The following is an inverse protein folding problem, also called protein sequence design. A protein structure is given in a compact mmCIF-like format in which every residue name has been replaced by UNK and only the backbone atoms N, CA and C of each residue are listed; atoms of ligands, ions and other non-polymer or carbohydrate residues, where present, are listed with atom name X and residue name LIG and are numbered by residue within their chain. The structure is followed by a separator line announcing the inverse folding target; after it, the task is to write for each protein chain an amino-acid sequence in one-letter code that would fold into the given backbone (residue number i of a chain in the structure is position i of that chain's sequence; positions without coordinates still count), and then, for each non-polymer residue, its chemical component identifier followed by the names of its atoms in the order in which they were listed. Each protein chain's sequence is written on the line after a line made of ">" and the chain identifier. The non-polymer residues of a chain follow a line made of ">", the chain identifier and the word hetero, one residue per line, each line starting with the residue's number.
data_IF_504728964971
#
_entry.id   IF_504728964971
#
_cell.length_a   1.000
_cell.length_b   1.000
_cell.length_c   1.000
_cell.angle_alpha   90.00
_cell.angle_beta   90.00
_cell.angle_gamma   90.00
#
_symmetry.space_group_name_H-M   'P 1'
#
loop_
_entity.id
_entity.type
_entity.pdbx_description
1 polymer ?
#
# COMPACT_ATOMS: atom_id res chain seq x y z
N UNK A 1 2.93 6.45 21.44
CA UNK A 1 1.37 6.07 20.79
C UNK A 1 0.88 4.64 21.49
N UNK A 2 -0.23 4.56 21.14
CA UNK A 2 -0.91 2.88 21.44
C UNK A 2 -0.49 2.25 19.92
N UNK A 3 -0.81 2.94 18.62
CA UNK A 3 -0.18 2.41 17.39
C UNK A 3 1.21 1.49 17.31
N UNK A 4 2.08 2.61 18.30
CA UNK A 4 3.09 2.16 17.99
C UNK A 4 3.65 1.10 18.91
N UNK A 5 2.94 0.92 19.84
CA UNK A 5 2.95 -0.26 20.87
C UNK A 5 2.62 -1.33 20.26
N UNK A 6 1.49 -1.31 19.22
CA UNK A 6 1.01 -2.66 18.72
C UNK A 6 1.56 -2.74 17.89
N UNK A 7 2.45 -1.94 17.08
CA UNK A 7 2.94 -2.43 15.77
C UNK A 7 4.46 -2.86 16.84
N UNK A 8 4.89 -2.73 17.67
CA UNK A 8 6.36 -3.29 18.85
C UNK A 8 6.02 -4.93 19.01
N UNK A 9 4.84 -4.74 19.25
CA UNK A 9 4.33 -6.41 20.09
C UNK A 9 3.96 -7.03 18.89
N UNK A 10 3.51 -6.45 17.28
CA UNK A 10 3.71 -7.86 16.37
C UNK A 10 5.26 -8.15 16.02
N UNK A 11 6.23 -7.25 16.10
CA UNK A 11 7.29 -7.37 15.22
C UNK A 11 8.07 -8.17 16.30
N UNK A 12 7.73 -8.20 17.82
CA UNK A 12 8.41 -9.41 18.69
C UNK A 12 7.74 -10.56 18.00
N UNK A 13 6.29 -10.85 17.76
CA UNK A 13 5.97 -12.01 17.19
C UNK A 13 6.31 -12.41 16.11
N UNK A 14 6.82 -11.39 15.15
CA UNK A 14 7.44 -12.00 13.79
C UNK A 14 8.45 -12.54 14.62
N UNK A 15 9.71 -11.40 15.18
CA UNK A 15 11.10 -12.18 15.69
C UNK A 15 10.97 -13.37 16.46
N UNK A 16 10.07 -13.53 17.40
CA UNK A 16 9.72 -14.72 17.63
C UNK A 16 9.45 -16.20 16.48
N UNK A 17 8.84 -16.10 15.36
CA UNK A 17 8.80 -16.73 14.24
C UNK A 17 9.58 -16.59 13.36
N UNK A 18 11.09 -16.61 13.38
CA UNK A 18 12.25 -16.31 12.98
C UNK A 18 12.63 -14.89 11.84
N UNK A 19 12.00 -14.04 11.91
CA UNK A 19 11.95 -12.65 11.03
C UNK A 19 13.36 -12.08 11.80
N UNK A 20 14.41 -11.41 10.89
CA UNK A 20 15.65 -10.49 10.54
C UNK A 20 15.34 -9.82 11.99
N UNK A 21 16.71 -9.89 12.34
CA UNK A 21 16.80 -9.12 14.05
C UNK A 21 17.21 -7.49 12.48
N UNK A 22 17.53 -7.70 11.53
CA UNK A 22 18.06 -6.04 11.10
C UNK A 22 16.78 -4.96 10.92
N UNK A 23 17.13 -4.06 11.27
CA UNK A 23 16.20 -2.88 11.30
C UNK A 23 16.92 -2.01 11.18
N UNK A 24 16.24 -0.88 10.11
CA UNK A 24 16.67 0.45 10.10
C UNK A 24 16.74 1.46 11.45
N UNK A 25 17.61 2.31 11.81
CA UNK A 25 17.45 2.94 12.73
C UNK A 25 17.19 5.18 11.78
N UNK A 26 16.03 5.35 12.14
CA UNK A 26 15.33 6.62 11.77
C UNK A 26 16.57 8.23 12.42
N UNK A 27 17.00 7.78 13.94
CA UNK A 27 17.34 8.65 14.43
C UNK A 27 19.14 9.45 14.22
N UNK A 28 19.51 8.51 13.04
CA UNK A 28 21.11 8.61 12.98
C UNK A 28 20.93 10.10 12.53
N UNK A 29 22.42 10.75 12.88
CA UNK A 29 22.51 12.01 12.28
C UNK A 29 22.39 12.32 10.63
N UNK A 30 22.45 11.57 10.57
CA UNK A 30 22.85 11.20 8.61
C UNK A 30 21.30 11.43 8.16
N UNK A 31 20.43 10.50 8.56
CA UNK A 31 19.27 10.88 8.43
C UNK A 31 18.49 12.37 8.83
N UNK A 32 18.87 12.75 10.00
CA UNK A 32 18.91 14.27 10.14
C UNK A 32 19.25 14.84 9.26
N UNK A 33 20.42 14.92 9.19
CA UNK A 33 21.44 15.62 7.58
C UNK A 33 19.86 15.39 6.21
N UNK A 34 20.13 14.61 6.02
CA UNK A 34 18.96 14.12 4.74
C UNK A 34 17.50 14.94 4.86
N UNK A 35 16.65 14.23 6.37
CA UNK A 35 15.70 15.20 6.59
C UNK A 35 15.46 17.09 6.92
N UNK A 36 17.18 17.36 7.03
CA UNK A 36 17.12 18.75 7.26
C UNK A 36 17.63 19.53 5.60
N UNK A 37 17.96 18.76 4.41
CA UNK A 37 17.67 18.98 3.36
C UNK A 37 16.11 19.05 2.44
N UNK A 38 15.73 17.80 3.10
CA UNK A 38 14.24 17.56 2.82
C UNK A 38 13.19 18.85 2.94
N UNK A 39 13.26 19.28 4.15
CA UNK A 39 12.49 20.63 5.02
C UNK A 39 12.77 21.55 4.46
N UNK A 40 14.34 22.24 3.90
CA UNK A 40 14.58 23.00 3.15
C UNK A 40 13.83 23.12 1.51
N UNK A 41 13.67 22.01 1.22
CA UNK A 41 12.69 21.76 -0.40
C UNK A 41 11.35 21.72 -0.11
N UNK A 42 10.94 21.99 1.22
CA UNK A 42 9.35 21.56 0.64
C UNK A 42 8.78 20.56 1.59
N UNK A 43 9.75 18.95 1.96
CA UNK A 43 10.03 17.33 1.66
C UNK A 43 9.36 17.46 3.39
N UNK A 44 8.51 16.84 3.30
CA UNK A 44 8.72 16.23 4.84
C UNK A 44 9.12 13.95 4.66
N UNK A 45 10.09 14.11 5.21
CA UNK A 45 10.60 12.88 5.62
C UNK A 45 9.80 12.18 6.74
N UNK A 46 9.32 11.11 6.58
CA UNK A 46 8.64 10.02 7.31
C UNK A 46 9.41 8.81 7.77
N UNK A 47 10.15 9.35 9.28
CA UNK A 47 11.02 8.59 9.73
C UNK A 47 9.84 7.26 10.69
N UNK A 48 10.44 6.05 9.86
CA UNK A 48 10.30 4.86 10.39
C UNK A 48 11.53 3.65 10.65
N UNK A 49 11.19 2.87 11.27
CA UNK A 49 11.93 1.76 11.79
C UNK A 49 11.45 0.99 10.49
N UNK A 50 12.38 0.13 9.68
CA UNK A 50 11.75 -0.78 8.54
C UNK A 50 12.65 -2.13 9.32
N UNK A 51 11.39 -3.02 8.84
CA UNK A 51 12.51 -4.44 9.03
C UNK A 51 12.00 -5.11 7.33
N UNK A 52 13.11 -5.27 6.58
CA UNK A 52 12.58 -6.65 5.65
C UNK A 52 12.80 -7.45 5.82
N UNK A 53 11.57 -8.02 5.50
CA UNK A 53 11.38 -9.31 5.81
C UNK A 53 12.07 -10.11 4.59
N UNK A 54 11.80 -10.30 3.27
CA UNK A 54 11.90 -10.16 2.00
C UNK A 54 10.91 -11.47 1.68
N UNK A 55 10.87 -12.21 0.74
CA UNK A 55 10.00 -12.67 0.19
C UNK A 55 9.78 -14.38 0.61
N UNK A 56 11.28 -14.56 0.58
CA UNK A 56 11.34 -16.24 1.14
C UNK A 56 11.61 -16.48 2.58
N UNK A 57 11.64 -15.20 3.26
CA UNK A 57 11.55 -15.73 5.02
C UNK A 57 10.31 -15.49 5.61
N UNK A 58 9.46 -14.18 4.68
CA UNK A 58 8.16 -14.43 5.19
C UNK A 58 7.32 -15.81 4.92
N UNK A 59 7.83 -16.16 3.81
CA UNK A 59 6.81 -17.90 3.70
C UNK A 59 7.26 -18.84 5.60
N UNK A 60 8.44 -18.90 5.71
CA UNK A 60 8.99 -19.72 6.96
C UNK A 60 8.42 -18.60 7.78
N UNK A 61 8.51 -17.19 8.32
CA UNK A 61 7.43 -16.92 9.61
C UNK A 61 6.20 -17.36 9.20
N UNK A 62 5.37 -17.41 8.15
CA UNK A 62 3.79 -17.48 8.28
C UNK A 62 3.90 -19.29 8.29
N UNK A 63 4.85 -20.19 7.80
CA UNK A 63 4.22 -22.00 8.40
C UNK A 63 4.86 -21.69 10.13
N UNK A 64 5.81 -21.23 10.37
CA UNK A 64 5.84 -21.13 12.35
C UNK A 64 4.75 -20.49 12.86
N UNK A 65 4.17 -19.71 12.25
CA UNK A 65 2.88 -19.07 13.11
C UNK A 65 1.83 -19.87 12.35
N UNK A 66 1.33 -20.85 11.69
CA UNK A 66 0.48 -21.56 11.14
C UNK A 66 0.36 -22.50 12.06
N UNK A 67 1.71 -23.05 12.24
CA UNK A 67 2.29 -24.32 12.84
C UNK A 67 1.95 -24.07 14.69
N UNK A 68 1.82 -22.76 15.06
CA UNK A 68 1.89 -22.54 16.55
C UNK A 68 0.21 -22.22 16.42
N UNK A 69 -0.40 -21.66 15.49
CA UNK A 69 -1.66 -21.40 15.56
C UNK A 69 -2.90 -22.71 15.63
N UNK A 70 -2.15 -23.91 14.62
CA UNK A 70 -2.82 -25.25 14.42
C UNK A 70 -3.72 -25.94 15.45
N UNK A 71 -3.11 -25.76 16.57
CA UNK A 71 -3.55 -26.84 17.80
C UNK A 71 -3.98 -25.34 18.72
N UNK A 72 -4.83 -24.72 18.58
CA UNK A 72 -5.21 -23.39 19.32
C UNK A 72 -6.13 -22.60 18.48
N UNK A 73 -6.27 -22.98 17.63
CA UNK A 73 -7.70 -22.02 16.63
C UNK A 73 -8.47 -23.52 15.72
N UNK A 74 -9.50 -23.36 15.27
CA UNK A 74 -10.21 -23.48 14.45
C UNK A 74 -9.58 -23.22 12.89
N UNK A 75 -9.29 -24.18 11.97
CA UNK A 75 -9.32 -23.08 10.48
C UNK A 75 -10.05 -24.16 9.75
N UNK A 76 -10.48 -23.22 8.40
CA UNK A 76 -11.38 -23.79 7.68
C UNK A 76 -10.78 -23.26 6.45
N UNK A 77 -10.21 -23.89 5.49
CA UNK A 77 -9.96 -23.57 4.15
C UNK A 77 -10.77 -23.62 3.07
N UNK A 78 -10.78 -23.63 1.93
CA UNK A 78 -11.44 -23.23 0.54
C UNK A 78 -12.97 -23.26 1.53
N UNK A 79 -13.27 -22.13 2.18
CA UNK A 79 -14.77 -22.19 3.11
C UNK A 79 -14.94 -21.33 2.71
N UNK A 80 -15.71 -20.79 1.97
CA UNK A 80 -15.92 -19.42 1.25
C UNK A 80 -16.92 -18.77 2.08
N UNK A 81 -17.25 -17.93 2.86
CA UNK A 81 -18.32 -16.73 3.27
C UNK A 81 -19.36 -16.19 2.01
N UNK A 82 -20.55 -16.31 2.33
CA UNK A 82 -21.53 -15.74 1.19
C UNK A 82 -21.83 -14.62 2.22
N UNK A 83 -22.81 -14.52 2.83
CA UNK A 83 -23.21 -13.49 3.77
C UNK A 83 -22.74 -13.41 5.01
N UNK A 84 -23.70 -12.51 6.01
CA UNK A 84 -23.67 -11.99 7.10
C UNK A 84 -25.01 -12.57 7.98
N UNK A 85 -25.10 -13.34 8.73
CA UNK A 85 -26.62 -13.23 9.37
C UNK A 85 -26.46 -12.26 10.36
N UNK A 86 -27.60 -11.27 10.45
CA UNK A 86 -27.91 -9.90 11.33
C UNK A 86 -29.62 -10.69 11.97
N UNK A 87 -29.11 -10.04 13.62
CA UNK A 87 -30.76 -9.55 13.81
C UNK A 87 -30.95 -8.84 14.25
N UNK A 88 -32.09 -8.15 14.62
CA UNK A 88 -32.40 -6.52 14.36
C UNK A 88 -32.88 -7.12 16.56
N UNK A 89 -32.22 -5.74 17.04
CA UNK A 89 -32.49 -5.14 18.34
C UNK A 89 -33.14 -4.25 18.52
N UNK A 90 -33.01 -3.63 19.99
CA UNK A 90 -33.91 -2.78 20.25
C UNK A 90 -32.85 -1.22 20.10
N UNK A 91 -31.63 -1.47 19.68
CA UNK A 91 -30.21 -0.47 19.59
C UNK A 91 -30.19 -0.66 18.19
N UNK A 92 -30.81 -1.33 17.06
CA UNK A 92 -30.08 -1.37 15.93
C UNK A 92 -29.90 -2.92 15.53
N UNK A 93 -28.73 -3.27 14.61
CA UNK A 93 -28.78 -4.52 14.00
C UNK A 93 -27.31 -5.23 14.87
N UNK A 94 -27.27 -6.31 14.93
CA UNK A 94 -26.36 -7.24 15.72
C UNK A 94 -26.03 -8.49 15.23
N UNK A 95 -24.82 -8.82 14.99
CA UNK A 95 -24.28 -9.94 14.00
C UNK A 95 -24.38 -11.09 15.12
N UNK A 96 -24.95 -12.31 14.45
CA UNK A 96 -25.06 -13.70 14.78
C UNK A 96 -24.48 -14.79 14.08
N UNK A 97 -23.63 -14.65 13.01
CA UNK A 97 -23.28 -15.17 12.42
C UNK A 97 -22.92 -15.27 11.24
N UNK A 98 -22.28 -16.09 10.34
CA UNK A 98 -22.25 -16.19 9.17
C UNK A 98 -22.86 -17.48 7.93
N UNK A 99 -23.13 -17.26 6.91
CA UNK A 99 -23.49 -18.12 5.91
C UNK A 99 -22.33 -18.40 4.92
N UNK A 100 -22.18 -19.89 4.81
CA UNK A 100 -21.34 -20.54 3.92
C UNK A 100 -22.12 -20.28 2.32
N UNK A 101 -21.27 -20.34 1.15
CA UNK A 101 -21.43 -20.19 -0.28
C UNK A 101 -22.28 -21.71 -0.13
N UNK A 102 -21.83 -22.97 0.50
CA UNK A 102 -22.48 -24.15 0.65
C UNK A 102 -23.77 -23.76 1.06
N UNK A 103 -24.53 -23.33 1.31
CA UNK A 103 -25.78 -22.50 2.49
C UNK A 103 -25.67 -23.28 4.06
N UNK A 104 -24.33 -23.62 4.39
CA UNK A 104 -24.40 -23.79 5.81
C UNK A 104 -23.79 -22.50 6.39
N UNK A 105 -24.69 -22.88 7.86
CA UNK A 105 -24.38 -21.73 9.00
C UNK A 105 -23.41 -21.74 10.25
N UNK A 106 -22.57 -20.70 10.39
CA UNK A 106 -21.80 -20.84 11.69
C UNK A 106 -22.15 -19.79 12.51
N UNK A 107 -22.68 -19.92 13.84
CA UNK A 107 -23.35 -18.85 14.32
C UNK A 107 -21.83 -18.60 15.48
N UNK A 108 -22.03 -16.78 15.57
CA UNK A 108 -20.82 -16.49 16.80
C UNK A 108 -21.73 -15.23 16.83
N UNK A 109 -20.92 -14.76 18.25
CA UNK A 109 -21.71 -13.71 18.87
C UNK A 109 -20.53 -12.10 18.43
N UNK A 110 -19.74 -12.56 18.11
CA UNK A 110 -18.90 -11.76 17.06
C UNK A 110 -17.78 -12.34 15.95
N UNK A 111 -17.99 -11.38 14.96
CA UNK A 111 -17.68 -11.85 13.91
C UNK A 111 -16.53 -10.56 13.55
N UNK A 112 -15.24 -10.92 12.57
CA UNK A 112 -14.12 -10.34 12.43
C UNK A 112 -13.86 -10.55 11.29
N UNK A 113 -14.14 -9.03 9.93
CA UNK A 113 -13.63 -9.29 8.32
C UNK A 113 -12.97 -8.62 8.52
N UNK A 114 -11.83 -9.83 7.39
CA UNK A 114 -10.64 -9.30 7.13
C UNK A 114 -10.38 -9.29 6.17
N UNK A 115 -10.60 -9.07 4.72
CA UNK A 115 -10.68 -9.85 3.70
C UNK A 115 -8.97 -9.96 2.74
N UNK A 116 -8.28 -9.01 3.21
CA UNK A 116 -7.04 -8.52 2.11
C UNK A 116 -7.48 -8.18 1.16
N UNK A 117 -7.03 -7.27 0.59
CA UNK A 117 -6.97 -6.55 -1.07
C UNK A 117 -8.01 -6.84 -2.14
N UNK A 118 -8.20 -8.21 -2.21
CA UNK A 118 -8.53 -8.75 -3.25
C UNK A 118 -10.00 -9.10 -2.54
N UNK A 119 -10.29 -9.19 -1.73
CA UNK A 119 -11.67 -9.48 -0.79
C UNK A 119 -12.20 -8.27 -0.46
N UNK A 120 -11.72 -6.85 -1.29
CA UNK A 120 -12.23 -5.36 -0.82
C UNK A 120 -13.80 -5.42 -1.35
N UNK A 121 -13.97 -5.90 -2.55
CA UNK A 121 -15.17 -5.80 -3.65
C UNK A 121 -16.28 -6.53 -3.14
N UNK A 122 -16.05 -7.91 -2.15
CA UNK A 122 -16.99 -8.61 -1.64
C UNK A 122 -17.14 -7.81 -0.26
N UNK A 123 -16.17 -7.19 0.56
CA UNK A 123 -16.71 -6.96 1.96
C UNK A 123 -17.81 -5.34 1.30
N UNK A 124 -17.46 -4.84 0.39
CA UNK A 124 -17.85 -3.30 -0.05
C UNK A 124 -19.36 -3.71 -0.26
N UNK A 125 -19.46 -4.74 -1.17
CA UNK A 125 -21.10 -5.75 -1.40
C UNK A 125 -21.89 -6.08 -0.38
N UNK A 126 -21.50 -6.81 0.52
CA UNK A 126 -21.62 -7.46 2.15
C UNK A 126 -22.25 -6.53 2.69
N UNK A 127 -21.50 -4.86 2.67
CA UNK A 127 -21.43 -4.01 3.86
C UNK A 127 -23.07 -3.19 3.25
N UNK A 128 -22.99 -3.27 1.98
CA UNK A 128 -24.01 -2.59 0.98
C UNK A 128 -25.44 -2.76 1.25
N UNK A 129 -25.54 -4.19 0.85
CA UNK A 129 -26.58 -5.35 1.30
C UNK A 129 -26.96 -4.73 2.91
N UNK A 130 -26.41 -4.10 3.78
CA UNK A 130 -27.09 -3.84 5.01
C UNK A 130 -27.08 -2.19 5.15
N UNK A 131 -26.86 -1.57 3.89
CA UNK A 131 -27.09 0.07 3.75
C UNK A 131 -25.82 0.60 4.98
N UNK A 132 -25.00 -0.01 4.84
CA UNK A 132 -23.45 0.70 5.49
C UNK A 132 -22.80 1.13 4.44
N UNK A 133 -22.99 2.84 4.70
CA UNK A 133 -22.21 3.88 4.37
C UNK A 133 -20.85 3.04 4.22
N UNK A 134 -20.00 3.16 2.88
CA UNK A 134 -18.48 3.02 2.06
C UNK A 134 -18.22 4.06 1.71
N UNK A 135 -17.00 4.57 1.86
CA UNK A 135 -16.44 5.56 1.41
C UNK A 135 -15.17 5.21 0.72
N UNK A 136 -15.13 5.72 -0.56
CA UNK A 136 -14.08 5.63 -1.18
C UNK A 136 -14.08 6.94 -1.88
N UNK A 137 -13.04 7.66 -1.95
CA UNK A 137 -12.96 8.61 -2.55
C UNK A 137 -11.29 8.91 -3.07
N UNK A 138 -10.04 8.22 -3.10
CA UNK A 138 -8.68 8.38 -3.30
C UNK A 138 -8.69 7.66 -4.25
N UNK A 139 -7.87 7.94 -5.05
CA UNK A 139 -6.66 7.03 -5.77
C UNK A 139 -5.12 8.10 -6.01
N UNK A 140 -4.14 7.02 -6.34
CA UNK A 140 -3.46 7.62 -6.02
C UNK A 140 -1.97 7.48 -7.53
N UNK A 141 -2.09 8.08 -8.26
CA UNK A 141 -1.70 7.57 -9.89
C UNK A 141 -0.59 8.06 -10.23
N UNK A 142 0.48 8.02 -10.79
CA UNK A 142 2.28 8.80 -10.98
C UNK A 142 2.67 7.38 -12.15
N UNK A 143 4.01 7.54 -11.57
CA UNK A 143 4.66 6.72 -12.38
C UNK A 143 6.07 5.82 -11.18
N UNK A 144 6.69 5.03 -11.95
CA UNK A 144 7.88 4.28 -11.34
C UNK A 144 8.92 5.38 -12.01
N UNK A 145 9.58 6.02 -11.06
CA UNK A 145 11.08 6.00 -11.31
C UNK A 145 12.20 4.94 -11.25
N UNK A 146 13.15 5.60 -11.55
CA UNK A 146 14.29 4.52 -12.09
C UNK A 146 15.23 5.30 -12.00
N UNK A 147 16.44 5.62 -11.58
CA UNK A 147 17.65 6.12 -11.23
C UNK A 147 19.21 5.27 -10.82
N UNK A 148 20.38 5.62 -11.26
CA UNK A 148 21.72 4.99 -10.54
C UNK A 148 21.41 4.25 -9.35
N UNK A 149 21.96 3.69 -8.55
CA UNK A 149 22.48 3.61 -7.35
C UNK A 149 23.01 4.47 -6.67
N UNK A 150 24.17 4.93 -7.36
CA UNK A 150 25.03 6.58 -7.26
C UNK A 150 24.18 7.39 -7.02
N UNK A 151 23.29 7.72 -7.46
CA UNK A 151 22.68 9.14 -7.23
C UNK A 151 21.58 8.73 -6.09
N UNK A 152 21.21 7.24 -5.00
CA UNK A 152 20.37 6.83 -4.37
C UNK A 152 21.32 6.67 -2.91
N UNK A 153 22.94 6.51 -3.35
CA UNK A 153 23.18 5.46 -1.99
C UNK A 153 22.82 6.04 -0.59
N UNK A 154 23.36 7.12 -0.32
CA UNK A 154 22.87 7.45 0.82
C UNK A 154 21.44 7.39 1.21
N UNK A 155 20.50 7.62 0.77
CA UNK A 155 18.70 6.95 0.98
C UNK A 155 18.94 5.48 1.12
N UNK A 156 19.92 4.87 0.02
CA UNK A 156 19.57 3.14 0.61
C UNK A 156 20.55 2.75 1.59
N UNK A 157 21.19 3.45 2.13
CA UNK A 157 22.04 2.79 3.22
C UNK A 157 21.28 3.57 4.47
N UNK A 158 21.00 4.43 4.45
CA UNK A 158 20.56 4.99 5.56
C UNK A 158 19.06 4.92 6.03
N UNK A 159 18.28 4.66 5.56
CA UNK A 159 16.71 4.99 5.43
C UNK A 159 16.08 3.30 4.46
N UNK A 160 17.06 2.80 3.25
CA UNK A 160 16.47 1.63 2.95
C UNK A 160 15.18 2.10 1.80
N UNK A 161 14.54 2.84 2.20
CA UNK A 161 13.57 3.62 1.60
C UNK A 161 12.81 5.12 2.03
N UNK A 162 13.55 5.75 1.58
CA UNK A 162 13.29 7.26 1.62
C UNK A 162 11.62 7.61 1.52
N UNK A 163 10.85 7.90 2.33
CA UNK A 163 9.45 8.06 2.66
C UNK A 163 9.35 9.32 2.66
N UNK A 164 8.84 10.02 1.45
CA UNK A 164 8.86 11.68 1.45
C UNK A 164 7.36 12.07 1.36
N UNK A 165 6.88 12.62 1.55
CA UNK A 165 5.69 14.04 1.37
C UNK A 165 6.06 15.24 0.72
N UNK A 166 5.13 15.54 -0.26
CA UNK A 166 5.54 16.98 -0.57
C UNK A 166 3.83 17.43 -1.22
N UNK A 167 4.03 18.86 -0.45
CA UNK A 167 2.55 19.46 -1.56
C UNK A 167 2.75 20.24 -2.45
N UNK A 168 2.48 20.02 -3.46
CA UNK A 168 2.75 21.01 -4.93
C UNK A 168 1.65 22.37 -5.15
N UNK A 169 2.25 23.26 -6.30
CA UNK A 169 1.97 24.42 -6.27
C UNK A 169 0.46 24.02 -7.17
N UNK A 170 0.23 23.20 -7.56
CA UNK A 170 -1.33 22.38 -8.25
C UNK A 170 -2.61 22.21 -6.94
N UNK A 171 -2.19 21.72 -5.35
CA UNK A 171 -2.90 21.77 -4.65
C UNK A 171 -2.92 19.93 -4.33
N UNK A 172 -1.93 19.42 -4.73
CA UNK A 172 -2.14 17.88 -4.68
C UNK A 172 -0.97 17.44 -3.51
N UNK A 173 -0.90 16.57 -3.29
CA UNK A 173 0.06 15.68 -2.60
C UNK A 173 0.96 14.64 -3.07
N UNK A 174 1.83 14.57 -2.97
CA UNK A 174 3.07 13.63 -3.96
C UNK A 174 3.45 12.82 -2.47
N UNK A 175 3.68 11.59 -2.64
CA UNK A 175 4.82 10.31 -1.81
C UNK A 175 5.65 9.80 -2.95
N UNK A 176 6.94 9.17 -1.95
CA UNK A 176 7.45 8.33 -2.71
C UNK A 176 6.96 6.64 -2.49
N UNK A 177 7.51 5.80 -2.20
CA UNK A 177 6.15 4.58 -2.36
C UNK A 177 7.22 3.34 -2.56
N UNK A 178 7.50 2.50 -2.07
CA UNK A 178 7.70 0.85 -2.34
C UNK A 178 9.49 1.18 -2.97
N UNK A 179 10.22 2.10 -2.50
CA UNK A 179 11.74 1.71 -2.81
C UNK A 179 12.19 0.55 -3.04
N UNK A 180 13.26 0.24 -3.76
CA UNK A 180 13.40 -1.00 -4.51
C UNK A 180 14.94 -0.66 -4.43
N UNK A 181 16.24 -0.74 -3.96
CA UNK A 181 17.87 -0.81 -3.63
C UNK A 181 18.27 -1.60 -4.83
N UNK A 182 18.77 -1.01 -6.07
CA UNK A 182 19.48 -2.39 -6.98
C UNK A 182 18.18 -3.49 -7.40
N UNK A 183 17.27 -2.91 -7.54
CA UNK A 183 15.84 -3.32 -7.88
C UNK A 183 15.19 -3.53 -9.33
N UNK A 184 14.20 -4.45 -10.08
CA UNK A 184 13.93 -3.96 -11.23
C UNK A 184 12.79 -3.29 -11.20
N UNK A 185 12.26 -2.88 -12.38
CA UNK A 185 11.07 -2.37 -12.33
C UNK A 185 10.25 -3.43 -13.07
N UNK A 186 9.03 -3.55 -12.72
CA UNK A 186 8.65 -4.86 -13.14
C UNK A 186 6.50 -4.67 -13.41
N UNK A 187 6.32 -5.37 -14.43
CA UNK A 187 4.81 -5.35 -14.67
C UNK A 187 4.07 -5.64 -13.97
N UNK A 188 3.19 -5.17 -13.31
CA UNK A 188 1.59 -5.45 -12.27
C UNK A 188 0.53 -5.53 -13.62
N UNK A 189 0.22 -6.84 -13.33
CA UNK A 189 -1.14 -7.21 -13.77
C UNK A 189 -2.48 -6.83 -12.95
N UNK A 190 -3.24 -5.85 -12.74
CA UNK A 190 -4.03 -5.79 -12.41
C UNK A 190 -5.13 -5.78 -13.59
N UNK A 191 -6.04 -7.42 -13.26
CA UNK A 191 -7.10 -7.40 -13.67
C UNK A 191 -7.28 -7.18 -15.43
N UNK A 192 -6.18 -7.51 -16.33
CA UNK A 192 -5.90 -7.05 -17.90
C UNK A 192 -5.21 -5.69 -17.94
N UNK A 193 -4.98 -5.01 -16.73
CA UNK A 193 -4.06 -3.71 -17.31
C UNK A 193 -2.67 -3.76 -16.67
N UNK A 194 -2.06 -3.54 -17.36
CA UNK A 194 -0.62 -3.26 -16.77
C UNK A 194 -0.33 -2.36 -16.38
N UNK A 195 0.60 -2.21 -15.21
CA UNK A 195 1.11 -1.26 -14.32
C UNK A 195 2.31 -1.50 -14.00
N UNK A 196 2.68 0.10 -14.13
CA UNK A 196 4.45 -0.30 -13.21
C UNK A 196 4.39 -0.47 -12.16
N UNK A 197 5.76 -1.25 -11.57
CA UNK A 197 5.73 -1.28 -10.08
C UNK A 197 7.25 -1.48 -10.21
N UNK A 198 7.71 -2.39 -8.64
CA UNK A 198 9.11 -3.08 -8.41
C UNK A 198 9.06 -4.12 -8.03
N UNK A 199 10.67 -4.43 -8.22
CA UNK A 199 11.08 -5.90 -6.62
C UNK A 199 12.53 -5.52 -6.77
N UNK A 200 12.53 -6.01 -5.72
CA UNK A 200 14.29 -6.25 -5.52
C UNK A 200 14.45 -7.86 -5.11
N UNK A 201 15.08 -8.17 -5.48
CA UNK A 201 16.10 -9.75 -5.41
C UNK A 201 16.80 -9.61 -3.97
N UNK A 202 16.54 -10.31 -3.00
CA UNK A 202 17.55 -11.08 -2.10
C UNK A 202 19.07 -10.79 -2.48
N UNK A 203 19.12 -11.63 -3.07
CA UNK A 203 20.51 -12.26 -3.79
C UNK A 203 20.69 -11.38 -4.88
N UNK A 204 22.18 -10.72 -4.14
CA UNK A 204 22.84 -9.18 -4.67
C UNK A 204 23.19 -9.49 -6.61
N UNK A 205 23.40 -10.79 -6.37
CA UNK A 205 23.85 -11.37 -7.95
C UNK A 205 22.78 -11.17 -9.00
N UNK A 206 21.30 -11.10 -8.51
CA UNK A 206 20.67 -10.87 -9.29
C UNK A 206 20.28 -9.47 -9.44
N UNK A 207 20.66 -8.72 -8.86
CA UNK A 207 20.08 -6.65 -8.73
C UNK A 207 20.70 -6.38 -9.76
N UNK A 208 20.02 -5.18 -9.80
CA UNK A 208 20.29 -4.36 -11.03
C UNK A 208 21.42 -3.10 -10.61
N UNK A 209 22.10 -2.38 -11.47
CA UNK A 209 22.62 -1.30 -11.16
C UNK A 209 22.08 -0.03 -10.43
N UNK A 210 20.43 0.00 -10.43
CA UNK A 210 19.71 1.05 -10.44
C UNK A 210 18.76 0.57 -9.16
N UNK A 211 18.07 1.83 -8.84
CA UNK A 211 17.32 2.23 -7.91
C UNK A 211 16.39 2.71 -8.65
N UNK A 212 14.90 1.59 -8.05
CA UNK A 212 13.65 2.41 -8.29
C UNK A 212 12.69 2.46 -7.53
N UNK A 213 11.94 3.43 -7.22
CA UNK A 213 10.80 3.74 -6.39
C UNK A 213 9.46 4.15 -6.99
N UNK A 214 8.39 4.58 -6.29
CA UNK A 214 7.20 5.06 -6.97
C UNK A 214 7.71 6.27 -6.52
N UNK A 215 6.51 7.39 -7.51
CA UNK A 215 5.98 8.78 -7.38
C UNK A 215 4.62 8.99 -7.75
N UNK A 216 3.88 9.12 -6.30
CA UNK A 216 2.21 8.68 -6.54
C UNK A 216 1.45 9.85 -6.01
N UNK A 217 1.00 10.72 -6.77
CA UNK A 217 -0.16 11.83 -6.64
C UNK A 217 -1.34 11.03 -6.21
N UNK A 218 -1.69 11.78 -4.95
CA UNK A 218 -2.92 11.46 -4.81
C UNK A 218 -4.31 12.30 -5.14
N UNK A 219 -5.16 11.65 -5.81
CA UNK A 219 -6.42 12.53 -6.38
C UNK A 219 -7.41 11.92 -5.49
N UNK A 220 -7.96 12.74 -4.66
CA UNK A 220 -9.14 12.63 -3.63
C UNK A 220 -10.49 13.68 -4.76
N UNK A 221 -11.35 12.64 -4.32
CA UNK A 221 -12.54 13.55 -5.33
C UNK A 221 -14.10 13.39 -4.60
N UNK A 222 -14.69 13.99 -5.33
CA UNK A 222 -15.94 14.76 -4.47
C UNK A 222 -17.20 14.27 -5.20
N UNK A 223 -18.27 14.45 -4.73
CA UNK A 223 -19.94 14.63 -5.31
C UNK A 223 -19.52 15.73 -6.25
N UNK A 224 -20.44 15.52 -7.13
CA UNK A 224 -21.13 14.20 -7.65
C UNK A 224 -19.91 12.90 -8.24
N UNK A 225 -18.92 13.01 -8.37
CA UNK A 225 -17.82 11.66 -8.78
C UNK A 225 -17.57 11.15 -7.95
N UNK A 226 -17.76 9.68 -7.79
CA UNK A 226 -17.54 8.77 -6.35
C UNK A 226 -16.77 7.42 -6.62
N UNK A 227 -16.48 7.45 -8.17
CA UNK A 227 -15.77 6.13 -8.90
C UNK A 227 -14.16 6.59 -9.50
N UNK A 228 -12.99 7.06 -8.36
CA UNK A 228 -12.15 7.06 -8.28
C UNK A 228 -10.80 6.33 -8.96
N UNK A 229 -11.15 4.56 -8.16
CA UNK A 229 -10.46 3.40 -9.16
C UNK A 229 -11.03 3.34 -10.28
N UNK A 230 -11.86 3.83 -10.85
CA UNK A 230 -12.03 3.79 -12.23
C UNK A 230 -11.68 5.08 -13.21
N UNK A 231 -11.53 5.77 -12.74
CA UNK A 231 -10.85 7.11 -13.09
C UNK A 231 -9.30 6.83 -13.55
N UNK A 232 -8.43 5.35 -12.12
CA UNK A 232 -6.90 5.40 -12.36
C UNK A 232 -7.18 4.22 -13.65
N UNK A 233 -8.22 3.66 -13.74
CA UNK A 233 -8.26 2.11 -14.81
C UNK A 233 -8.45 3.08 -16.19
N UNK A 234 -8.89 4.00 -16.54
CA UNK A 234 -9.05 4.77 -17.61
C UNK A 234 -7.79 5.23 -17.55
N UNK A 235 -6.95 5.94 -17.12
CA UNK A 235 -5.99 6.52 -17.59
C UNK A 235 -4.67 5.25 -17.93
N UNK A 236 -5.18 4.14 -17.29
CA UNK A 236 -4.03 3.06 -17.10
C UNK A 236 -4.12 2.26 -18.44
N UNK A 237 -5.43 2.15 -18.60
CA UNK A 237 -5.96 1.53 -20.05
C UNK A 237 -5.48 2.58 -21.28
N UNK A 238 -5.31 3.52 -21.53
CA UNK A 238 -5.29 4.48 -22.32
C UNK A 238 -3.23 4.55 -22.58
N UNK A 239 -2.69 4.53 -21.26
CA UNK A 239 -1.31 4.52 -20.98
C UNK A 239 -0.99 2.74 -22.04
N UNK A 240 -1.42 1.78 -21.73
CA UNK A 240 -1.88 0.38 -22.42
C UNK A 240 -1.88 0.07 -23.63
N UNK A 241 -2.86 1.34 -24.49
CA UNK A 241 -3.10 1.56 -25.81
C UNK A 241 -1.60 1.70 -26.72
N UNK A 242 -1.24 3.33 -25.96
CA UNK A 242 -0.18 3.93 -26.42
C UNK A 242 1.02 2.48 -26.40
N UNK A 243 0.72 1.93 -25.55
CA UNK A 243 2.07 0.99 -25.56
C UNK A 243 2.24 -0.08 -25.93
N UNK A 244 1.10 -0.40 -26.88
CA UNK A 244 1.12 -1.85 -27.31
C UNK A 244 0.86 -3.33 -26.44
N UNK A 245 0.00 -2.82 -25.28
CA UNK A 245 -0.55 -3.43 -23.94
C UNK A 245 1.24 -3.90 -22.78
N UNK A 246 1.93 -2.71 -23.30
CA UNK A 246 3.30 -2.70 -21.92
C UNK A 246 3.27 -1.42 -21.76
N UNK A 247 4.51 -1.27 -21.22
CA UNK A 247 4.50 0.20 -19.92
C UNK A 247 5.41 0.74 -21.18
N UNK A 248 4.96 2.63 -20.75
CA UNK A 248 5.27 3.72 -21.18
C UNK A 248 6.89 3.79 -20.48
N UNK A 249 7.88 3.72 -21.20
CA UNK A 249 9.04 4.66 -20.56
C UNK A 249 9.24 5.68 -21.41
N UNK A 250 9.74 6.62 -20.29
CA UNK A 250 10.23 8.18 -20.89
C UNK A 250 11.33 8.81 -19.54
N UNK A 251 12.45 9.45 -20.56
CA UNK A 251 13.51 10.09 -19.95
C UNK A 251 12.80 11.38 -19.39
N UNK A 252 13.35 11.50 -17.99
CA UNK A 252 12.94 12.76 -17.26
C UNK A 252 13.08 14.29 -18.12
N UNK A 253 14.10 14.36 -18.85
CA UNK A 253 14.93 15.36 -19.77
C UNK A 253 13.75 15.68 -20.75
N UNK A 254 13.23 14.47 -21.26
CA UNK A 254 12.68 14.42 -22.56
C UNK A 254 11.35 15.16 -21.88
N UNK A 255 10.45 14.44 -20.34
CA UNK A 255 9.12 14.91 -20.30
C UNK A 255 9.16 16.87 -19.70
N UNK A 256 10.48 16.93 -19.73
CA UNK A 256 10.62 18.70 -19.70
C UNK A 256 10.82 19.37 -20.84
N UNK A 257 11.12 18.63 -21.76
CA UNK A 257 11.79 19.56 -23.10
C UNK A 257 10.00 18.76 -23.69
N UNK A 258 8.60 18.51 -23.26
CA UNK A 258 7.31 18.63 -23.59
C UNK A 258 7.36 17.38 -25.02
N UNK A 259 8.44 16.75 -24.89
CA UNK A 259 8.74 15.64 -26.42
C UNK A 259 8.84 14.01 -25.52
N UNK A 260 8.45 13.19 -26.67
CA UNK A 260 8.03 11.40 -26.85
C UNK A 260 9.71 11.11 -26.30
N UNK A 261 10.15 10.17 -25.44
CA UNK A 261 11.74 9.54 -25.75
C UNK A 261 11.27 7.80 -27.06
N UNK A 262 12.19 7.94 -27.83
CA UNK A 262 12.43 7.08 -28.64
C UNK A 262 13.54 5.81 -28.53
N UNK A 263 13.90 4.68 -28.63
CA UNK A 263 14.68 3.72 -28.69
C UNK A 263 16.25 4.71 -28.30
N UNK A 264 16.62 5.26 -29.62
CA UNK A 264 17.72 6.16 -29.67
C UNK A 264 17.79 6.72 -28.61
N UNK A 265 16.96 8.00 -27.79
CA UNK A 265 16.85 8.54 -26.78
C UNK A 265 17.27 8.12 -25.46
N UNK A 266 16.79 6.65 -25.43
CA UNK A 266 16.70 5.92 -24.35
C UNK A 266 18.29 5.46 -24.24
N UNK A 267 18.23 4.87 -25.32
CA UNK A 267 20.22 4.06 -25.48
C UNK A 267 21.34 5.50 -25.29
N UNK A 268 20.90 6.71 -25.39
CA UNK A 268 21.66 7.92 -25.49
C UNK A 268 22.15 8.04 -24.06
N UNK A 269 21.18 7.88 -23.19
CA UNK A 269 20.97 7.88 -21.84
C UNK A 269 22.44 7.12 -21.20
N UNK A 270 21.96 7.51 -19.73
CA UNK A 270 23.22 6.77 -18.75
C UNK A 270 22.87 5.66 -18.04
N UNK A 271 21.40 5.41 -18.20
CA UNK A 271 20.72 4.70 -17.35
C UNK A 271 19.88 3.23 -18.35
N UNK A 272 20.58 2.12 -18.26
CA UNK A 272 19.83 1.32 -19.25
C UNK A 272 19.15 0.41 -18.48
N UNK A 273 17.74 0.65 -18.94
CA UNK A 273 16.22 0.39 -18.57
C UNK A 273 16.10 -1.07 -17.97
N UNK A 274 15.97 -1.66 -16.62
CA UNK A 274 16.14 -2.65 -16.09
C UNK A 274 14.64 -3.47 -16.58
N UNK A 275 13.24 -2.66 -16.93
CA UNK A 275 12.29 -3.01 -17.81
C UNK A 275 12.90 -3.48 -19.39
N UNK A 276 13.02 -4.59 -20.12
CA UNK A 276 13.55 -4.37 -21.69
C UNK A 276 11.95 -4.48 -22.12
N UNK A 277 11.43 -4.74 -21.45
CA UNK A 277 10.00 -4.78 -22.47
C UNK A 277 9.25 -3.58 -22.45
N UNK A 278 9.67 -2.43 -21.98
CA UNK A 278 9.40 -1.33 -21.59
C UNK A 278 9.48 -0.26 -23.02
N UNK A 279 8.08 0.46 -23.49
CA UNK A 279 8.03 1.20 -24.89
C UNK A 279 8.29 2.72 -24.74
N UNK A 280 9.38 3.09 -25.27
CA UNK A 280 9.45 4.60 -25.15
C UNK A 280 8.36 5.24 -25.38
N UNK A 281 7.91 6.38 -24.85
CA UNK A 281 6.58 7.22 -25.45
C UNK A 281 6.51 8.46 -24.47
N UNK A 282 5.24 8.52 -24.42
CA UNK A 282 4.61 10.15 -23.96
C UNK A 282 3.88 10.44 -23.12
N UNK A 283 4.34 10.14 -21.53
CA UNK A 283 3.47 10.30 -20.28
C UNK A 283 2.82 11.26 -20.38
N UNK A 284 3.22 12.59 -21.02
CA UNK A 284 2.23 13.56 -21.16
C UNK A 284 0.99 13.51 -21.92
N UNK A 285 0.65 12.40 -22.92
CA UNK A 285 -0.33 12.10 -23.23
C UNK A 285 -1.47 11.47 -22.84
N UNK A 286 -1.14 10.66 -21.64
CA UNK A 286 -2.08 10.08 -20.69
C UNK A 286 -2.16 10.47 -19.06
N UNK A 287 -1.15 11.61 -18.16
CA UNK A 287 -1.20 11.38 -17.13
C UNK A 287 -1.77 13.16 -17.58
N UNK A 288 -2.68 13.42 -16.27
CA UNK A 288 -3.26 15.16 -16.80
C UNK A 288 -2.28 15.65 -16.24
N UNK A 289 -2.56 17.16 -16.94
CA UNK A 289 -1.29 18.33 -16.74
C UNK A 289 -1.23 18.52 -14.70
N UNK A 290 -2.31 18.25 -14.02
CA UNK A 290 -2.22 18.39 -12.59
C UNK A 290 -1.32 17.08 -12.30
N UNK A 291 -1.57 15.72 -12.78
CA UNK A 291 -0.51 15.07 -12.21
C UNK A 291 1.20 14.91 -12.90
N UNK A 292 1.31 15.05 -13.43
CA UNK A 292 2.13 15.12 -14.72
C UNK A 292 3.09 16.86 -13.94
N UNK A 293 2.84 17.83 -13.75
CA UNK A 293 3.49 19.07 -13.11
C UNK A 293 3.48 18.34 -11.31
N UNK A 294 2.91 17.57 -10.56
CA UNK A 294 3.62 17.43 -9.51
C UNK A 294 4.36 16.30 -9.04
N UNK A 295 4.64 15.78 -10.60
CA UNK A 295 5.90 14.59 -10.35
C UNK A 295 7.31 15.44 -10.65
N UNK A 296 6.84 16.64 -11.27
CA UNK A 296 7.86 17.01 -12.12
C UNK A 296 8.42 17.73 -10.47
N UNK A 297 7.68 18.68 -10.27
CA UNK A 297 7.98 19.49 -8.52
C UNK A 297 8.59 18.82 -8.05
N UNK A 298 7.60 17.80 -7.72
CA UNK A 298 8.32 16.31 -6.56
C UNK A 298 9.85 15.97 -6.85
N UNK A 299 10.32 15.77 -8.12
CA UNK A 299 11.52 15.28 -8.82
C UNK A 299 12.19 16.53 -8.61
N UNK A 300 11.99 17.59 -8.65
CA UNK A 300 13.00 18.89 -8.52
C UNK A 300 13.34 19.04 -6.93
N UNK A 301 12.00 18.64 -6.16
CA UNK A 301 12.35 19.13 -4.46
C UNK A 301 12.76 17.81 -4.49
N UNK A 302 13.53 16.64 -4.85
CA UNK A 302 14.10 15.44 -4.08
C UNK A 302 15.40 15.22 -5.04
N UNK A 303 15.55 15.94 -5.77
CA UNK A 303 17.01 16.27 -6.31
C UNK A 303 17.70 16.91 -5.28
N UNK A 304 17.42 18.09 -4.16
CA UNK A 304 17.79 18.75 -3.40
C UNK A 304 18.47 17.68 -2.36
N UNK A 305 17.93 16.44 -1.97
CA UNK A 305 17.87 15.82 -1.35
C UNK A 305 18.84 14.23 -1.96
N UNK A 306 18.71 14.25 -2.92
CA UNK A 306 19.64 12.93 -3.33
C UNK A 306 19.75 13.76 -4.52
N UNK A 307 21.41 14.57 -4.88
CA UNK A 307 21.55 15.14 -5.93
C UNK A 307 21.52 14.52 -7.16
N UNK A 308 21.52 14.33 -8.27
CA UNK A 308 21.36 13.88 -9.84
C UNK A 308 19.72 13.28 -9.76
N UNK A 309 18.80 13.10 -8.99
CA UNK A 309 17.81 12.67 -9.37
C UNK A 309 16.67 13.06 -10.44
N UNK A 310 16.88 14.34 -10.56
CA UNK A 310 16.51 15.41 -11.35
C UNK A 310 17.46 15.16 -12.96
N UNK A 311 18.03 14.20 -12.87
CA UNK A 311 18.96 14.50 -14.07
C UNK A 311 17.90 14.42 -15.55
N UNK A 312 18.70 14.62 -16.40
CA UNK A 312 17.85 14.33 -17.85
C UNK A 312 17.84 12.76 -18.21
N UNK A 313 18.49 11.89 -17.86
CA UNK A 313 18.99 10.71 -17.75
C UNK A 313 17.99 9.36 -17.10
N UNK A 314 17.41 10.57 -16.03
CA UNK A 314 16.17 9.66 -15.21
C UNK A 314 15.17 8.85 -15.85
N UNK A 315 14.68 7.86 -15.60
CA UNK A 315 13.51 6.91 -16.53
C UNK A 315 12.34 7.36 -15.11
N UNK A 316 11.11 7.55 -16.09
CA UNK A 316 9.81 7.22 -15.82
C UNK A 316 8.99 6.54 -16.59
N UNK A 317 8.55 5.32 -15.57
CA UNK A 317 7.68 3.96 -16.46
C UNK A 317 6.13 4.66 -16.13
N UNK A 318 5.44 4.44 -16.73
CA UNK A 318 3.95 4.72 -16.25
C UNK A 318 3.13 3.89 -16.80
N UNK A 319 2.08 3.32 -16.29
CA UNK A 319 1.29 4.30 -15.49
C UNK A 319 1.45 3.67 -14.09
N UNK A 320 1.80 4.08 -13.25
CA UNK A 320 2.24 3.96 -11.58
C UNK A 320 0.63 3.77 -10.54
N UNK A 321 -0.05 3.01 -10.77
CA UNK A 321 -1.47 3.11 -9.86
C UNK A 321 -1.67 2.33 -8.50
N UNK A 322 -2.67 3.14 -7.39
CA UNK A 322 -2.81 2.46 -6.26
C UNK A 322 -4.13 2.54 -5.84
N UNK A 323 -5.09 1.75 -6.12
CA UNK A 323 -6.30 1.40 -6.23
C UNK A 323 -6.23 1.51 -4.29
N UNK A 324 -7.71 2.36 -4.20
CA UNK A 324 -7.99 2.43 -2.50
C UNK A 324 -9.18 1.07 -2.60
N UNK A 325 -9.26 0.74 -1.01
CA UNK A 325 -10.71 -0.23 -0.84
C UNK A 325 -11.58 1.14 0.25
N UNK A 326 -12.56 0.64 -0.35
CA UNK A 326 -13.75 1.31 0.52
C UNK A 326 -13.81 1.68 1.82
N UNK A 327 -13.75 2.07 2.23
CA UNK A 327 -13.50 2.54 3.77
C UNK A 327 -15.04 2.06 4.50
N UNK A 328 -15.82 1.48 5.28
CA UNK A 328 -16.98 1.89 6.15
C UNK A 328 -17.07 2.61 7.56
N UNK A 329 -17.78 3.06 7.78
CA UNK A 329 -17.21 4.15 9.10
C UNK A 329 -17.63 3.04 10.34
N UNK A 330 -16.64 2.98 11.03
CA UNK A 330 -16.02 2.73 12.00
C UNK A 330 -16.00 3.43 13.19
N UNK A 331 -16.22 2.51 14.87
CA UNK A 331 -15.86 3.48 15.72
C UNK A 331 -14.03 3.09 16.04
N UNK A 332 -13.33 3.48 17.24
CA UNK A 332 -11.91 3.48 17.63
C UNK A 332 -11.83 2.14 18.05
N UNK A 333 -12.53 1.11 17.85
CA UNK A 333 -12.35 0.00 18.16
C UNK A 333 -12.67 -1.24 16.56
N UNK A 334 -12.70 -0.64 15.51
CA UNK A 334 -12.86 -1.02 13.98
C UNK A 334 -14.68 -1.65 13.92
N UNK A 335 -15.26 -1.80 14.94
CA UNK A 335 -16.75 -2.10 15.40
C UNK A 335 -17.49 -1.37 14.47
N UNK A 336 -18.22 -2.21 13.02
CA UNK A 336 -19.52 -1.24 12.46
C UNK A 336 -20.41 -0.73 12.82
N UNK A 337 -21.10 -0.01 12.53
CA UNK A 337 -22.95 0.54 13.27
C UNK A 337 -23.51 -0.88 13.29
N UNK A 338 -23.33 -2.59 12.90
CA UNK A 338 -23.65 -3.78 13.12
C UNK A 338 -22.81 -3.87 14.63
N UNK A 339 -23.53 -4.11 15.35
CA UNK A 339 -23.31 -4.36 17.13
C UNK A 339 -22.56 -6.13 16.74
N UNK A 340 -20.93 -6.13 17.04
CA UNK A 340 -19.97 -7.44 17.10
C UNK A 340 -19.66 -7.69 16.29
N UNK A 341 -19.78 -7.04 14.61
CA UNK A 341 -19.20 -6.92 13.31
C UNK A 341 -17.74 -5.96 13.60
N UNK A 342 -16.75 -6.57 13.24
CA UNK A 342 -15.93 -6.14 13.37
C UNK A 342 -15.34 -5.93 11.95
N UNK A 343 -14.11 -5.09 10.91
CA UNK A 343 -13.94 -5.01 9.98
C UNK A 343 -12.62 -4.00 10.07
N UNK A 344 -11.57 -5.05 9.57
CA UNK A 344 -10.17 -4.46 9.79
C UNK A 344 -9.34 -4.70 8.32
N UNK A 345 -7.82 -4.44 8.61
CA UNK A 345 -6.99 -5.10 7.58
C UNK A 345 -7.40 -3.87 6.34
N UNK A 346 -6.35 -4.48 5.55
CA UNK A 346 -6.49 -3.65 4.06
C UNK A 346 -7.16 -3.47 3.27
N UNK A 347 -7.91 -4.94 3.33
CA UNK A 347 -9.20 -5.26 2.49
C UNK A 347 -10.29 -4.41 2.69
N UNK A 348 -10.30 -3.82 4.04
CA UNK A 348 -11.70 -2.57 4.75
C UNK A 348 -10.81 -1.29 4.21
N UNK A 349 -9.76 -0.95 4.21
CA UNK A 349 -9.25 0.85 3.68
C UNK A 349 -8.40 1.22 4.67
N UNK A 350 -8.47 0.35 5.79
CA UNK A 350 -8.22 0.66 7.09
C UNK A 350 -6.47 0.90 7.57
N UNK A 351 -5.79 -0.24 6.73
CA UNK A 351 -4.05 -0.40 6.98
C UNK A 351 -3.82 0.10 5.36
N UNK A 352 -2.35 -0.46 5.45
CA UNK A 352 -1.82 -0.41 3.90
C UNK A 352 -0.20 -0.82 4.30
N UNK A 353 -0.51 -2.21 4.71
CA UNK A 353 1.25 -2.73 5.39
C UNK A 353 0.97 -3.75 6.45
N UNK A 354 2.01 -4.80 6.27
CA UNK A 354 1.92 -5.37 7.60
C UNK A 354 1.59 -5.66 8.90
N UNK A 355 2.53 -4.76 9.21
CA UNK A 355 2.81 -4.30 10.91
C UNK A 355 1.61 -3.34 11.26
N UNK A 356 1.05 -2.59 10.12
CA UNK A 356 -0.69 -2.19 10.53
C UNK A 356 -1.44 -3.09 10.42
N UNK A 357 -1.69 -4.06 9.59
CA UNK A 357 -2.74 -4.85 9.52
C UNK A 357 -2.80 -5.96 10.75
N UNK A 358 -1.94 -6.38 11.49
CA UNK A 358 -1.61 -7.50 12.35
C UNK A 358 -1.80 -6.66 13.77
N UNK A 359 -1.36 -5.44 13.79
CA UNK A 359 -1.78 -4.44 14.78
C UNK A 359 -3.26 -3.85 15.18
N UNK A 360 -3.97 -3.89 13.46
CA UNK A 360 -5.39 -3.73 13.56
C UNK A 360 -6.20 -4.91 13.83
N UNK A 361 -5.76 -6.14 13.59
CA UNK A 361 -6.23 -7.47 14.09
C UNK A 361 -5.69 -7.48 15.78
N UNK A 362 -5.03 -7.32 16.60
CA UNK A 362 -4.44 -7.32 17.89
C UNK A 362 -5.33 -6.29 18.42
N UNK A 363 -5.96 -5.06 18.19
CA UNK A 363 -6.77 -4.19 18.61
C UNK A 363 -8.42 -4.65 18.64
N UNK A 364 -8.75 -5.25 17.95
CA UNK A 364 -9.52 -6.09 17.14
C UNK A 364 -9.90 -7.09 18.28
N UNK A 365 -8.87 -8.20 18.35
CA UNK A 365 -8.84 -9.15 19.95
C UNK A 365 -8.63 -8.71 21.27
N UNK A 366 -8.51 -7.56 21.01
CA UNK A 366 -8.14 -6.42 22.81
C UNK A 366 -9.71 -5.92 23.22
N UNK A 367 -10.36 -5.69 22.13
CA UNK A 367 -11.65 -4.75 22.55
C UNK A 367 -12.75 -6.54 22.79
N UNK A 368 -12.62 -7.68 21.77
CA UNK A 368 -13.54 -8.61 22.21
C UNK A 368 -13.26 -9.37 23.44
N UNK A 369 -12.20 -9.41 23.95
CA UNK A 369 -11.89 -10.10 25.05
C UNK A 369 -11.81 -9.66 26.01
N UNK A 370 -12.06 -8.04 25.85
CA UNK A 370 -12.43 -6.97 27.19
C UNK A 370 -14.01 -7.70 27.45
N UNK A 371 -14.61 -6.82 26.20
CA UNK A 371 -16.08 -7.07 26.35
C UNK A 371 -16.69 -8.79 26.84
N UNK A 372 -15.97 -9.61 26.44
CA UNK A 372 -16.36 -11.27 27.04
C UNK A 372 -15.77 -11.15 28.08
N UNK A 373 -14.85 -10.31 29.06
CA UNK A 373 -14.58 -10.62 30.16
C UNK A 373 -15.63 -9.90 31.08
N UNK A 374 -16.17 -8.56 30.29
CA UNK A 374 -17.34 -8.23 31.34
C UNK A 374 -18.40 -8.83 31.39
N UNK A 375 -18.89 -9.68 30.34
CA UNK A 375 -20.42 -10.53 30.23
C UNK A 375 -19.72 -11.34 31.43
N UNK A 376 -18.29 -12.19 31.65
CA UNK A 376 -18.89 -13.07 32.66
C UNK A 376 -18.18 -12.72 34.41
N UNK A 377 -18.44 -10.92 34.00
CA UNK A 377 -18.50 -10.55 35.92
C UNK A 377 -19.63 -10.14 36.29
N UNK A 378 -20.56 -9.86 34.92
CA UNK A 378 -22.20 -9.74 34.77
C UNK A 378 -22.91 -10.64 35.66
N UNK A 379 -22.70 -11.80 36.25
CA UNK A 379 -23.34 -12.93 37.17
C UNK A 379 -22.85 -12.61 38.49
N UNK A 380 -23.75 -11.87 39.63
CA UNK A 380 -23.75 -12.81 40.42
C UNK A 380 -25.25 -12.72 40.55
N UNK A 381 -25.75 -14.28 40.90
CA UNK A 381 -26.55 -14.76 41.73
C UNK A 381 -28.29 -14.45 41.37
N UNK A 382 -28.85 -15.68 40.48
CA UNK A 382 -29.53 -16.05 41.06
C UNK A 382 -30.27 -16.14 42.91
N UNK A 383 -31.12 -15.61 43.50
CA UNK A 383 -31.96 -15.57 44.11
C UNK A 383 -33.16 -14.93 43.76
#
# INVERSE_FOLDING_TARGET
>A
SKVVELIKYVDQINLNHGATESITDPLTDKVREIERRGYAAGLKLLRAQVRHLGTEQNLEILKNIFEYLKSKVDMAFKTEIEDLITVKTADGYKVSGVELKSGDKIHAEKVVVAPGRDGSKWLSQLLKKRKLKMINNQVDIGVRVETSNVVMEEINENLYEGKFIFNTSVGTTVRTFCSNPSGHVVVENHSGIMLANGHAYKDPKLGSGNTNFALLVSHTFSEPFDKPNEYAHEISRLANSLSNGGLIVQKYGDILKGRRSTDKRIKEGFLEPTLKEAVPGDLGLVLPYNTLKSLIEMTEALNQVTPGLASDHTLFYGVEAKFYSARPKLNDKFETEISGLYVGGDGAGITRGLAQASACGVWIATDIIEKSSTVKKAEPALV
#
